data_IF_094866622268
#
_entry.id   IF_094866622268
#
_cell.length_a   1.000
_cell.length_b   1.000
_cell.length_c   1.000
_cell.angle_alpha   90.00
_cell.angle_beta   90.00
_cell.angle_gamma   90.00
#
_symmetry.space_group_name_H-M   'P 1'
#
loop_
_entity.id
_entity.type
_entity.pdbx_description
1 polymer ?
#
# COMPACT_ATOMS: atom_id res chain seq x y z
N UNK A 1 -4.45 3.30 -0.80
CA UNK A 1 -5.09 3.54 0.09
C UNK A 1 -4.09 3.06 1.08
N UNK A 2 -4.23 3.54 2.41
CA UNK A 2 -3.70 2.94 3.75
C UNK A 2 -4.18 3.06 5.23
N UNK A 3 -4.41 2.28 5.60
CA UNK A 3 -5.17 1.72 6.89
C UNK A 3 -4.92 2.72 8.04
N UNK A 4 -5.06 3.43 8.76
CA UNK A 4 -4.37 4.07 9.93
C UNK A 4 -5.23 3.15 11.12
N UNK A 5 -5.92 2.04 11.51
CA UNK A 5 -5.52 1.41 11.91
C UNK A 5 -4.48 0.38 12.39
N UNK A 6 -3.87 0.06 11.60
CA UNK A 6 -2.52 -0.72 11.10
C UNK A 6 -1.45 -0.53 11.41
N UNK A 7 -0.94 0.96 12.50
CA UNK A 7 -0.15 1.99 12.61
C UNK A 7 0.95 1.34 12.16
N UNK A 8 1.30 0.00 12.70
CA UNK A 8 2.62 -0.40 12.61
C UNK A 8 3.04 -1.21 11.33
N UNK A 9 1.85 -1.85 10.44
CA UNK A 9 2.78 -1.72 8.66
C UNK A 9 2.51 -1.00 7.95
N UNK A 10 1.52 0.17 8.11
CA UNK A 10 1.77 1.62 7.60
C UNK A 10 3.25 1.54 6.44
N UNK A 11 4.38 1.46 7.18
CA UNK A 11 5.69 1.45 6.33
C UNK A 11 5.20 0.70 5.44
N UNK A 12 5.27 -0.73 5.54
CA UNK A 12 5.37 -1.87 4.95
C UNK A 12 4.40 -1.70 3.48
N UNK A 13 2.99 -1.33 3.87
CA UNK A 13 2.23 -1.25 2.63
C UNK A 13 2.68 -0.03 2.21
N UNK A 14 3.23 1.04 2.55
CA UNK A 14 3.69 2.07 1.80
C UNK A 14 4.69 2.06 0.55
N UNK A 15 5.56 1.26 1.42
CA UNK A 15 6.75 0.65 0.59
C UNK A 15 6.77 -0.68 -0.57
N UNK A 16 5.46 -1.19 -0.55
CA UNK A 16 5.52 -2.76 -1.02
C UNK A 16 4.14 -1.58 -2.10
N UNK A 17 3.10 -0.85 -1.71
CA UNK A 17 2.87 -0.36 -2.89
C UNK A 17 4.01 1.09 -3.82
N UNK A 18 5.07 1.64 -3.66
CA UNK A 18 5.86 2.64 -4.25
C UNK A 18 6.43 1.31 -5.16
N UNK A 19 6.97 0.10 -4.71
CA UNK A 19 8.29 -0.59 -5.28
C UNK A 19 7.03 -1.05 -6.60
N UNK A 20 5.82 -1.36 -6.29
CA UNK A 20 4.98 -2.24 -7.38
C UNK A 20 4.74 -1.02 -8.18
N UNK A 21 4.25 0.34 -8.09
CA UNK A 21 4.36 1.71 -8.99
C UNK A 21 5.64 1.33 -9.90
N UNK A 22 6.30 1.61 -9.15
CA UNK A 22 7.57 1.62 -9.94
C UNK A 22 7.78 0.87 -11.19
N UNK A 23 7.80 -0.54 -10.66
CA UNK A 23 7.61 -1.94 -11.38
C UNK A 23 6.38 -1.51 -12.69
N UNK A 24 5.80 -0.95 -12.21
CA UNK A 24 4.77 -0.98 -13.46
C UNK A 24 4.88 0.38 -14.43
N UNK A 25 5.65 1.16 -13.95
CA UNK A 25 5.61 2.34 -14.49
C UNK A 25 7.17 2.78 -14.63
N UNK A 26 7.69 1.49 -14.94
CA UNK A 26 9.54 1.92 -15.09
C UNK A 26 9.32 2.10 -16.49
N UNK A 27 8.69 2.53 -17.37
CA UNK A 27 8.52 3.24 -18.87
C UNK A 27 8.72 4.31 -18.78
N UNK A 28 9.86 5.32 -18.99
CA UNK A 28 10.11 6.75 -19.13
C UNK A 28 9.27 8.09 -19.68
N UNK A 29 7.68 7.42 -20.66
CA UNK A 29 6.70 7.78 -21.42
C UNK A 29 5.83 9.22 -20.42
N UNK A 30 5.23 8.50 -18.75
CA UNK A 30 4.83 9.38 -18.38
C UNK A 30 4.50 8.69 -16.28
N UNK A 31 4.95 9.80 -15.62
CA UNK A 31 4.98 9.69 -14.33
C UNK A 31 3.27 9.70 -13.89
N UNK A 32 2.61 8.57 -13.27
CA UNK A 32 1.77 8.96 -12.97
C UNK A 32 1.57 10.16 -11.81
N UNK A 33 0.37 10.67 -11.35
CA UNK A 33 0.38 11.62 -10.31
C UNK A 33 -0.45 10.70 -9.01
N UNK A 34 0.88 10.43 -7.74
CA UNK A 34 0.44 9.86 -6.61
C UNK A 34 -0.21 10.80 -5.58
N UNK A 35 -1.06 9.89 -5.48
CA UNK A 35 -1.93 10.58 -4.09
C UNK A 35 -2.34 9.04 -2.88
N UNK A 36 -1.45 9.46 -1.64
CA UNK A 36 -1.50 9.06 -0.79
C UNK A 36 -2.82 9.09 0.04
N UNK A 37 -3.44 8.06 0.08
CA UNK A 37 -4.94 8.50 0.88
C UNK A 37 -5.17 7.64 2.01
N UNK A 38 -5.01 8.03 3.88
CA UNK A 38 -5.19 7.59 4.83
C UNK A 38 -6.49 7.45 5.00
N UNK A 39 -6.60 6.21 5.58
CA UNK A 39 -8.31 5.89 5.77
C UNK A 39 -8.25 5.84 7.18
N UNK A 40 -9.19 5.80 7.90
CA UNK A 40 -10.14 5.14 9.29
C UNK A 40 -9.14 6.41 10.48
N UNK A 41 -9.22 7.53 9.79
CA UNK A 41 -8.88 8.88 10.55
C UNK A 41 -9.79 8.64 11.92
N UNK A 42 -11.00 8.53 12.06
CA UNK A 42 -12.20 8.39 13.47
C UNK A 42 -11.21 7.49 14.42
N UNK A 43 -10.40 6.62 13.93
CA UNK A 43 -9.55 5.65 14.53
C UNK A 43 -8.24 6.35 14.73
N UNK A 44 -7.62 6.61 14.08
CA UNK A 44 -6.53 7.44 14.10
C UNK A 44 -6.47 8.50 15.32
N UNK A 45 -7.31 9.44 15.45
CA UNK A 45 -7.40 10.38 16.25
C UNK A 45 -7.72 10.48 17.42
N UNK A 46 -7.84 9.04 18.05
CA UNK A 46 -7.96 8.28 19.80
C UNK A 46 -6.02 8.21 19.69
N UNK A 47 -5.43 8.03 18.95
CA UNK A 47 -3.94 7.66 19.33
C UNK A 47 -3.65 8.83 20.28
N UNK A 48 -2.12 7.91 21.11
CA UNK A 48 -1.65 9.06 21.72
C UNK A 48 -0.79 10.13 20.76
N UNK A 49 -0.59 11.40 21.22
CA UNK A 49 0.15 12.56 20.51
C UNK A 49 1.45 12.20 20.05
N UNK A 50 2.29 11.44 20.95
CA UNK A 50 3.63 10.89 20.74
C UNK A 50 3.58 9.63 19.13
N UNK A 51 2.50 9.05 18.96
CA UNK A 51 2.38 8.10 17.91
C UNK A 51 1.82 8.97 16.94
N UNK A 52 1.18 9.70 16.88
CA UNK A 52 0.48 10.70 15.77
C UNK A 52 1.34 11.38 14.92
N UNK A 53 2.38 12.18 16.06
CA UNK A 53 3.23 13.02 15.56
C UNK A 53 4.29 12.03 14.54
N UNK A 54 4.59 10.94 15.24
CA UNK A 54 5.82 9.69 14.36
C UNK A 54 4.92 10.02 12.76
N UNK A 55 3.83 9.21 12.81
CA UNK A 55 3.27 8.74 11.84
C UNK A 55 2.92 10.08 11.07
N UNK A 56 2.75 11.47 11.19
CA UNK A 56 2.22 12.30 10.71
C UNK A 56 3.54 12.93 9.61
N UNK A 57 4.82 12.60 10.76
CA UNK A 57 6.01 13.01 9.74
C UNK A 57 6.68 12.04 8.95
N UNK A 58 6.26 10.55 8.84
CA UNK A 58 6.77 10.21 8.29
C UNK A 58 5.91 9.84 6.79
N UNK A 59 4.84 9.96 6.71
CA UNK A 59 3.82 10.37 5.47
C UNK A 59 4.23 11.61 4.99
N UNK A 60 4.50 12.49 5.84
CA UNK A 60 4.77 13.58 4.96
C UNK A 60 6.05 13.84 4.59
N UNK A 61 7.36 13.05 5.14
CA UNK A 61 8.53 12.87 4.64
C UNK A 61 8.54 12.05 3.09
N UNK A 62 7.46 11.10 3.19
CA UNK A 62 7.54 10.11 2.18
C UNK A 62 6.89 10.93 1.23
N UNK A 63 5.54 11.42 1.52
CA UNK A 63 4.73 12.11 0.02
C UNK A 63 5.77 13.43 -0.15
N UNK A 64 6.39 13.71 0.53
CA UNK A 64 7.41 15.03 -0.12
C UNK A 64 8.77 14.23 -0.91
N UNK A 65 8.98 13.56 -0.46
CA UNK A 65 9.72 12.65 -1.44
C UNK A 65 9.74 11.68 -2.58
N UNK A 66 8.26 11.31 -2.83
CA UNK A 66 7.84 10.70 -3.98
C UNK A 66 6.98 12.31 -4.66
N UNK A 67 6.61 13.37 -4.82
CA UNK A 67 6.00 14.33 -5.63
C UNK A 67 4.50 14.24 -5.16
N UNK A 68 3.86 13.03 -4.02
CA UNK A 68 2.96 12.97 -4.18
C UNK A 68 1.91 13.51 -3.40
N UNK A 69 0.35 13.91 -3.33
CA UNK A 69 -0.30 14.46 -2.34
C UNK A 69 -0.58 13.67 -1.03
N UNK A 70 -1.14 13.85 -0.22
CA UNK A 70 -1.38 13.27 1.34
C UNK A 70 -2.42 13.85 2.00
N UNK A 71 -3.79 13.13 1.93
CA UNK A 71 -5.28 13.10 2.35
C UNK A 71 -5.48 12.12 3.72
N UNK A 72 -5.98 12.83 4.41
CA UNK A 72 -6.87 12.02 5.45
C UNK A 72 -8.45 11.46 5.29
N UNK A 73 -8.59 10.63 5.75
CA UNK A 73 -10.10 10.12 4.92
C UNK A 73 -10.47 9.20 6.17
N UNK A 74 -11.98 9.13 6.51
CA UNK A 74 -12.69 8.49 7.87
C UNK A 74 -13.83 8.59 6.70
N UNK A 75 -14.94 7.72 6.61
CA UNK A 75 -16.46 7.25 6.15
C UNK A 75 -17.09 7.83 7.36
N UNK A 76 -16.26 8.06 8.59
CA UNK A 76 -17.30 8.26 9.85
C UNK A 76 -17.88 10.07 9.80
N UNK A 77 -16.58 11.16 9.18
CA UNK A 77 -16.54 12.22 9.16
C UNK A 77 -16.48 12.83 7.54
N UNK A 78 -18.14 13.53 7.24
CA UNK A 78 -18.64 13.54 6.12
C UNK A 78 -18.03 14.91 5.49
N UNK A 79 -16.99 15.73 6.14
CA UNK A 79 -16.32 16.95 5.95
C UNK A 79 -15.15 16.12 5.42
N UNK A 80 -14.45 15.48 5.59
CA UNK A 80 -13.26 14.74 5.17
C UNK A 80 -13.97 13.25 3.88
N UNK A 81 -14.65 12.60 3.94
CA UNK A 81 -15.25 12.15 2.36
C UNK A 81 -15.45 12.93 1.29
N UNK A 82 -16.05 14.63 1.66
CA UNK A 82 -16.26 15.45 0.44
C UNK A 82 -14.69 16.46 0.16
N UNK A 83 -13.81 16.08 0.89
CA UNK A 83 -12.63 16.88 0.37
C UNK A 83 -12.12 15.83 -0.49
N UNK A 84 -11.81 14.34 0.03
CA UNK A 84 -11.09 13.37 -0.62
C UNK A 84 -11.91 13.43 -2.17
N UNK A 85 -13.35 13.41 -2.48
CA UNK A 85 -13.96 13.89 -3.78
C UNK A 85 -13.18 14.65 -4.37
N UNK A 86 -13.66 15.93 -3.92
CA UNK A 86 -13.00 16.80 -4.34
C UNK A 86 -11.50 16.93 -5.15
N UNK A 87 -10.79 16.42 -4.31
CA UNK A 87 -9.58 16.39 -4.29
C UNK A 87 -9.08 15.08 -5.74
N UNK A 88 -10.14 13.83 -5.39
CA UNK A 88 -10.00 13.51 -6.53
C UNK A 88 -10.52 13.56 -8.16
N UNK A 89 -11.65 14.22 -7.70
CA UNK A 89 -12.03 14.87 -9.31
C UNK A 89 -11.14 16.03 -9.75
N UNK A 90 -11.21 17.24 -8.73
CA UNK A 90 -9.57 18.25 -9.24
C UNK A 90 -8.58 17.26 -10.34
N UNK A 91 -7.97 16.35 -9.56
CA UNK A 91 -6.66 14.94 -10.30
C UNK A 91 -7.02 15.33 -11.44
N UNK A 92 -8.09 14.13 -11.64
CA UNK A 92 -8.53 13.83 -12.65
C UNK A 92 -9.02 14.47 -13.82
N UNK A 93 -9.52 15.64 -13.48
CA UNK A 93 -10.02 16.29 -14.92
C UNK A 93 -8.73 17.71 -15.02
N UNK A 94 -7.45 17.42 -14.35
CA UNK A 94 -6.63 18.56 -14.63
C UNK A 94 -6.69 19.45 -13.70
N UNK A 95 -7.63 20.24 -12.89
CA UNK A 95 -7.98 21.04 -11.72
C UNK A 95 -6.84 21.41 -10.88
N UNK A 96 -6.26 22.62 -10.89
CA UNK A 96 -5.68 23.15 -9.84
C UNK A 96 -6.10 22.91 -8.59
N UNK A 97 -4.89 22.51 -7.77
CA UNK A 97 -5.78 21.93 -6.47
C UNK A 97 -5.10 23.22 -5.80
N UNK A 98 -6.00 23.61 -4.81
CA UNK A 98 -6.25 25.37 -4.03
C UNK A 98 -5.00 25.07 -2.75
N UNK A 99 -3.47 25.68 -2.88
CA UNK A 99 -2.44 25.17 -1.97
C UNK A 99 -2.90 26.11 -0.94
N UNK A 100 -3.67 26.77 -1.10
CA UNK A 100 -4.69 27.07 0.25
C UNK A 100 -5.08 26.71 1.65
N UNK A 101 -5.71 25.13 1.01
CA UNK A 101 -6.38 24.71 1.78
C UNK A 101 -5.21 23.22 2.49
N UNK A 102 -3.78 23.60 2.53
CA UNK A 102 -2.49 22.95 3.22
C UNK A 102 -3.05 23.04 4.49
N UNK A 103 -3.48 21.87 5.44
CA UNK A 103 -3.07 21.32 6.57
C UNK A 103 -1.85 20.48 7.27
N UNK A 104 -0.69 20.76 7.95
CA UNK A 104 0.41 19.98 8.46
C UNK A 104 0.48 19.88 9.93
N UNK A 105 -1.02 20.53 10.59
CA UNK A 105 -0.79 19.93 11.90
C UNK A 105 -1.34 18.81 12.62
N UNK A 106 -0.44 18.29 13.69
CA UNK A 106 -0.83 17.00 13.86
C UNK A 106 -2.35 16.38 14.54
N UNK A 107 -2.62 17.42 15.14
CA UNK A 107 -4.03 17.76 15.90
C UNK A 107 -5.32 17.75 15.24
N UNK A 108 -5.13 17.77 13.79
CA UNK A 108 -6.68 17.75 12.59
C UNK A 108 -5.97 17.05 11.55
N UNK A 109 -6.41 16.94 10.80
CA UNK A 109 -6.72 15.33 9.33
C UNK A 109 -5.80 16.28 8.83
N UNK A 110 -4.28 15.35 8.22
CA UNK A 110 -3.89 16.38 7.68
C UNK A 110 -4.53 15.95 5.64
N UNK A 111 -4.02 17.15 5.52
CA UNK A 111 -4.30 17.67 3.67
C UNK A 111 -3.15 18.25 3.01
N UNK A 112 -2.34 17.80 2.51
CA UNK A 112 -0.87 18.15 1.64
C UNK A 112 -0.96 18.04 0.26
N UNK A 113 -1.30 19.14 -0.51
CA UNK A 113 -0.77 19.73 -1.98
C UNK A 113 0.28 19.13 -2.35
N UNK A 114 0.92 18.04 -3.31
CA UNK A 114 1.68 18.07 -4.20
C UNK A 114 2.95 19.33 -3.95
N UNK A 115 4.44 19.73 -3.91
CA UNK A 115 5.08 20.21 -3.58
C UNK A 115 4.88 21.76 -2.43
N UNK A 116 3.81 21.65 -2.23
CA UNK A 116 3.38 22.58 -1.16
C UNK A 116 4.24 22.11 0.75
N UNK A 117 4.54 21.28 0.85
CA UNK A 117 5.57 21.05 1.80
C UNK A 117 6.89 21.00 2.10
N UNK A 118 7.96 20.99 3.11
CA UNK A 118 8.60 21.56 2.92
C UNK A 118 9.81 20.70 4.18
N UNK A 119 10.96 20.62 4.23
CA UNK A 119 11.67 19.51 5.06
C UNK A 119 12.04 20.35 6.44
N UNK A 120 11.92 21.87 6.25
CA UNK A 120 11.67 22.71 7.26
C UNK A 120 10.27 22.59 8.20
N UNK A 121 9.14 22.57 7.37
CA UNK A 121 8.07 22.75 7.75
C UNK A 121 7.66 21.60 8.39
N UNK A 122 8.27 20.40 8.26
CA UNK A 122 7.71 18.83 9.18
C UNK A 122 9.09 18.65 10.33
N UNK A 123 10.28 19.60 10.24
CA UNK A 123 10.87 19.91 12.04
C UNK A 123 12.17 18.89 11.49
N UNK A 124 12.21 18.11 10.22
CA UNK A 124 13.49 16.55 10.44
C UNK A 124 14.32 17.39 9.15
N UNK A 125 15.54 16.80 9.42
CA UNK A 125 16.96 17.08 8.14
C UNK A 125 16.30 16.56 7.16
N UNK A 126 16.48 17.02 5.90
CA UNK A 126 16.55 16.11 4.48
C UNK A 126 17.05 14.92 4.81
N UNK A 127 16.14 13.74 4.66
CA UNK A 127 16.60 12.85 4.47
C UNK A 127 15.96 11.85 3.68
N UNK A 128 16.79 10.76 3.26
CA UNK A 128 16.41 9.85 2.45
C UNK A 128 15.70 8.71 2.61
N UNK A 129 14.81 8.03 1.23
CA UNK A 129 13.74 7.31 2.15
C UNK A 129 14.17 6.33 2.98
N UNK A 130 15.30 5.70 2.96
CA UNK A 130 16.09 4.74 3.87
C UNK A 130 16.39 5.27 5.31
N UNK A 131 16.73 6.97 5.36
CA UNK A 131 16.68 7.21 6.61
C UNK A 131 15.39 7.58 6.90
N UNK A 132 14.55 8.09 6.27
CA UNK A 132 12.93 8.03 6.95
C UNK A 132 12.35 6.49 7.64
N UNK A 133 12.85 5.41 7.02
CA UNK A 133 12.36 3.85 7.39
C UNK A 133 13.27 3.93 8.75
N UNK A 134 14.36 3.99 8.62
CA UNK A 134 15.31 3.77 10.07
C UNK A 134 14.29 4.82 11.39
N UNK A 135 14.23 5.95 10.97
CA UNK A 135 13.19 7.10 11.55
C UNK A 135 11.97 6.36 12.49
N UNK A 136 11.25 5.52 11.23
CA UNK A 136 10.30 4.79 11.59
C UNK A 136 10.14 3.73 12.54
N UNK A 137 11.06 2.47 11.94
CA UNK A 137 11.16 1.13 12.21
C UNK A 137 11.66 1.31 13.75
N UNK A 138 12.52 2.89 14.16
CA UNK A 138 12.64 2.92 15.88
C UNK A 138 11.96 3.18 16.48
N UNK A 139 10.86 4.05 16.19
CA UNK A 139 9.62 4.65 16.64
C UNK A 139 8.52 3.31 17.22
N UNK A 140 8.39 3.17 15.88
CA UNK A 140 7.32 2.06 15.43
C UNK A 140 8.31 0.28 15.14
N UNK A 141 8.48 -0.22 16.38
CA UNK A 141 8.84 -1.45 15.41
C UNK A 141 7.65 -2.37 15.45
N UNK A 142 8.19 -2.65 13.74
CA UNK A 142 7.09 -3.71 12.86
C UNK A 142 6.82 -4.98 14.11
N UNK A 143 5.56 -4.86 13.80
CA UNK A 143 5.11 -6.82 14.99
C UNK A 143 6.30 -7.59 14.02
N UNK A 144 7.07 -7.99 14.94
CA UNK A 144 7.93 -9.31 14.71
C UNK A 144 6.80 -10.54 14.41
N UNK A 145 6.42 -10.64 13.37
CA UNK A 145 5.81 -12.18 13.60
C UNK A 145 7.02 -13.31 13.89
N UNK A 146 6.65 -13.49 15.55
CA UNK A 146 7.35 -14.51 15.65
C UNK A 146 6.69 -15.54 15.25
N UNK A 147 7.13 -16.71 14.09
CA UNK A 147 6.94 -17.90 13.56
C UNK A 147 6.53 -18.25 14.82
N UNK A 148 5.08 -18.30 15.35
CA UNK A 148 4.18 -19.15 15.61
C UNK A 148 3.44 -19.68 14.99
N UNK A 149 3.81 -20.60 13.76
CA UNK A 149 2.75 -21.77 13.14
C UNK A 149 2.64 -22.57 14.36
N UNK A 150 1.42 -22.83 15.10
CA UNK A 150 1.00 -23.41 15.07
C UNK A 150 -0.55 -23.20 14.96
N UNK A 151 -0.96 -23.13 13.84
CA UNK A 151 -2.16 -23.80 13.90
C UNK A 151 -2.79 -24.89 14.39
N UNK A 152 -3.12 -24.71 15.43
CA UNK A 152 -4.28 -25.62 16.11
C UNK A 152 -5.57 -26.22 15.51
N UNK A 153 -4.25 -26.68 14.45
CA UNK A 153 -5.51 -27.81 13.66
C UNK A 153 -5.16 -29.51 14.99
N UNK A 154 -5.51 -29.99 14.93
CA UNK A 154 -6.12 -31.47 15.89
C UNK A 154 -4.64 -32.11 15.90
N UNK A 155 -4.37 -32.88 16.43
CA UNK A 155 -2.93 -34.00 16.79
C UNK A 155 -4.50 -34.81 16.11
N UNK A 156 -4.38 -35.24 14.71
CA UNK A 156 -4.61 -36.93 14.46
C UNK A 156 -3.34 -37.73 14.03
N UNK A 157 -3.16 -38.73 14.58
CA UNK A 157 -2.03 -39.69 15.02
C UNK A 157 -1.90 -39.81 13.63
N UNK A 158 -0.90 -40.31 13.17
CA UNK A 158 -0.51 -41.31 12.14
C UNK A 158 -1.56 -41.96 11.30
N UNK A 159 -1.98 -41.21 9.72
CA UNK A 159 -2.94 -42.10 8.93
C UNK A 159 -2.00 -41.27 7.92
N UNK A 160 -0.64 -41.79 6.80
CA UNK A 160 -0.30 -41.03 5.73
C UNK A 160 -1.44 -40.66 4.62
N UNK A 161 -1.68 -39.66 4.65
CA UNK A 161 -3.03 -39.01 3.74
C UNK A 161 -2.53 -39.09 2.25
N UNK A 162 -1.53 -40.08 1.74
CA UNK A 162 -0.96 -40.09 0.41
C UNK A 162 -2.37 -39.88 -0.33
N UNK A 163 -3.10 -41.23 -0.80
CA UNK A 163 -4.79 -41.13 -1.09
C UNK A 163 -4.99 -39.80 -1.78
N UNK A 164 -5.55 -39.12 -0.45
CA UNK A 164 -6.24 -37.86 -0.83
C UNK A 164 -5.33 -36.82 -1.49
N UNK A 165 -3.98 -36.95 -1.11
CA UNK A 165 -2.93 -35.88 -1.65
C UNK A 165 -3.04 -36.10 -3.58
N UNK A 166 -2.72 -37.58 -3.53
CA UNK A 166 -2.66 -38.11 -5.00
C UNK A 166 -3.82 -37.53 -5.53
N UNK A 167 -5.13 -38.08 -5.10
CA UNK A 167 -6.66 -37.52 -6.15
C UNK A 167 -6.39 -36.15 -5.92
N UNK A 168 -5.96 -35.39 -4.75
CA UNK A 168 -6.31 -33.66 -4.81
C UNK A 168 -5.04 -33.32 -6.15
N UNK A 169 -3.73 -34.00 -5.91
CA UNK A 169 -2.74 -33.97 -7.25
C UNK A 169 -3.47 -34.18 -8.83
N UNK A 170 -4.41 -35.30 -8.86
CA UNK A 170 -4.40 -35.86 -9.64
C UNK A 170 -6.09 -34.71 -10.66
N UNK A 171 -6.91 -34.14 -9.60
CA UNK A 171 -7.72 -33.35 -10.05
C UNK A 171 -6.91 -31.98 -10.53
N UNK A 172 -5.91 -31.33 -10.40
CA UNK A 172 -5.09 -30.55 -10.28
C UNK A 172 -4.45 -30.36 -11.75
N UNK A 173 -3.72 -31.47 -12.05
CA UNK A 173 -3.45 -31.67 -13.34
C UNK A 173 -4.18 -31.98 -14.00
N UNK A 174 -5.71 -32.49 -14.34
CA UNK A 174 -6.55 -32.46 -15.21
C UNK A 174 -7.26 -31.57 -15.51
N UNK A 175 -7.24 -30.54 -14.57
CA UNK A 175 -7.33 -28.76 -14.40
C UNK A 175 -6.67 -27.92 -15.02
N UNK A 176 -5.54 -28.43 -15.35
CA UNK A 176 -4.37 -27.43 -16.03
C UNK A 176 -4.21 -28.12 -17.59
N UNK A 177 -4.23 -29.29 -17.78
CA UNK A 177 -4.43 -29.73 -19.07
C UNK A 177 -5.59 -29.70 -19.61
N UNK A 178 -6.81 -29.04 -18.86
CA UNK A 178 -8.33 -28.67 -19.49
C UNK A 178 -8.35 -27.18 -20.16
N UNK A 179 -7.40 -26.48 -19.56
CA UNK A 179 -7.30 -24.77 -19.94
C UNK A 179 -7.22 -24.61 -20.55
N UNK A 180 -8.02 -23.80 -21.92
CA UNK A 180 -7.75 -23.54 -23.03
C UNK A 180 -6.81 -22.86 -23.41
N UNK A 181 -6.36 -22.55 -22.84
CA UNK A 181 -4.65 -21.17 -22.80
C UNK A 181 -3.34 -22.34 -23.68
N UNK A 182 -3.59 -24.21 -23.86
CA UNK A 182 -2.49 -24.74 -24.12
C UNK A 182 -2.86 -25.38 -25.43
N UNK A 183 -3.73 -25.03 -25.99
CA UNK A 183 -4.12 -25.72 -27.37
C UNK A 183 -2.87 -24.94 -28.20
N UNK A 184 -1.93 -25.55 -28.39
CA UNK A 184 -1.03 -25.78 -29.34
C UNK A 184 -2.23 -25.94 -30.60
N UNK A 185 -1.56 -24.96 -31.58
CA UNK A 185 -2.28 -24.62 -32.71
C UNK A 185 -1.49 -26.00 -33.81
N UNK A 186 -2.71 -26.78 -34.60
CA UNK A 186 -2.02 -27.95 -34.64
C UNK A 186 -1.50 -27.51 -36.03
N UNK A 187 -1.53 -26.36 -37.04
CA UNK A 187 -0.84 -25.57 -37.74
C UNK A 187 1.14 -25.62 -36.87
N UNK A 188 1.36 -25.79 -35.99
CA UNK A 188 2.73 -26.04 -35.59
C UNK A 188 3.47 -27.65 -36.15
N UNK A 189 2.37 -28.51 -35.73
CA UNK A 189 2.93 -29.53 -35.78
C UNK A 189 2.85 -29.94 -37.68
N UNK A 190 1.92 -29.39 -38.79
CA UNK A 190 2.20 -29.79 -39.82
C UNK A 190 3.07 -29.01 -40.65
N UNK A 191 3.73 -28.01 -39.75
CA UNK A 191 5.63 -27.58 -40.93
C UNK A 191 6.41 -28.27 -41.19
N UNK A 192 6.63 -29.73 -40.30
CA UNK A 192 7.92 -30.48 -40.24
C UNK A 192 7.64 -32.02 -40.84
N UNK A 193 6.74 -31.82 -41.96
CA UNK A 193 6.71 -32.53 -43.18
C UNK A 193 6.67 -32.16 -44.22
N UNK A 194 7.83 -32.00 -45.14
CA UNK A 194 8.26 -31.65 -46.60
C UNK A 194 9.98 -32.17 -46.53
#
# INVERSE_FOLDING_TARGET
MIDLSKIKNVWETLESCLQTIKKVYSTPETSPELIIICGKYDIFKNYDSDVKKVICTTLRSFALLNHAHLLFYSSKEPQLLRRAKDMLFNIAFGNCIPIKEKNTSYSKPLFIPKDSDSWESIGVTPSTLEQVKMRHTSRIPPITVSSETNTSAAVQQHAHPEAALDSLIALKYNELRNMESLDIPIDYLLINKK
#
